data_IF_628889978597
#
_entry.id   IF_628889978597
#
_cell.length_a   1.000
_cell.length_b   1.000
_cell.length_c   1.000
_cell.angle_alpha   90.00
_cell.angle_beta   90.00
_cell.angle_gamma   90.00
#
_symmetry.space_group_name_H-M   'P 1'
#
loop_
_entity.id
_entity.type
_entity.pdbx_description
1 polymer ?
#
# COMPACT_ATOMS: atom_id res chain seq x y z
N UNK A 1 22.79 -27.75 32.63
CA UNK A 1 23.37 -27.35 31.17
C UNK A 1 22.94 -27.86 30.22
N UNK A 2 23.20 -27.71 29.04
CA UNK A 2 22.32 -27.97 27.82
C UNK A 2 21.23 -28.39 28.02
N UNK A 3 20.08 -27.40 26.89
CA UNK A 3 19.96 -26.36 25.76
C UNK A 3 20.42 -27.12 24.25
N UNK A 4 19.54 -26.73 23.63
CA UNK A 4 19.25 -27.20 22.17
C UNK A 4 18.05 -28.51 21.97
N UNK A 5 17.33 -27.95 21.47
CA UNK A 5 16.44 -28.77 20.40
C UNK A 5 15.76 -27.61 19.93
N UNK A 6 15.73 -26.76 18.88
CA UNK A 6 15.30 -25.66 18.26
C UNK A 6 15.21 -26.50 16.70
N UNK A 7 14.17 -26.50 16.28
CA UNK A 7 13.85 -27.30 15.27
C UNK A 7 13.39 -25.96 14.40
N UNK A 8 14.40 -25.98 13.30
CA UNK A 8 14.53 -24.80 12.07
C UNK A 8 13.31 -25.49 10.77
N UNK A 9 12.31 -24.77 11.22
CA UNK A 9 11.87 -24.95 9.80
C UNK A 9 12.37 -24.18 8.95
N UNK A 10 12.61 -24.42 7.76
CA UNK A 10 13.15 -24.01 6.54
C UNK A 10 12.21 -24.06 5.89
N UNK A 11 11.67 -22.83 5.81
CA UNK A 11 10.84 -21.99 4.64
C UNK A 11 11.32 -22.15 2.85
N UNK A 12 10.63 -22.81 2.50
CA UNK A 12 10.75 -22.96 1.04
C UNK A 12 10.38 -22.42 0.11
N UNK A 13 11.36 -21.40 -0.34
CA UNK A 13 10.81 -20.42 -1.43
C UNK A 13 11.09 -20.86 -2.33
N UNK A 14 10.32 -21.73 -3.17
CA UNK A 14 10.42 -21.94 -4.76
C UNK A 14 10.79 -20.86 -5.38
N UNK A 15 11.71 -20.60 -6.34
CA UNK A 15 11.72 -20.08 -7.67
C UNK A 15 10.72 -20.36 -8.40
N UNK A 16 10.11 -19.12 -8.82
CA UNK A 16 9.50 -19.04 -9.68
C UNK A 16 10.21 -18.87 -11.04
N UNK A 17 9.98 -19.87 -12.31
CA UNK A 17 10.68 -19.91 -13.47
C UNK A 17 9.80 -18.60 -13.75
N UNK A 18 10.39 -17.63 -14.45
CA UNK A 18 9.72 -16.58 -14.96
C UNK A 18 9.54 -17.01 -16.78
N UNK A 19 8.77 -17.20 -17.17
CA UNK A 19 8.15 -17.48 -18.01
C UNK A 19 8.35 -16.80 -18.94
N UNK A 20 8.33 -16.54 -20.55
CA UNK A 20 8.84 -15.65 -21.58
C UNK A 20 7.36 -15.00 -21.43
N UNK A 21 7.91 -13.31 -21.39
CA UNK A 21 6.60 -12.11 -20.70
C UNK A 21 6.00 -12.05 -22.35
N UNK A 22 4.33 -12.85 -22.14
CA UNK A 22 3.68 -12.40 -23.11
C UNK A 22 3.13 -11.32 -23.34
N UNK A 23 3.67 -10.41 -24.20
CA UNK A 23 3.36 -8.62 -24.40
C UNK A 23 2.08 -8.75 -23.98
N UNK A 24 1.98 -7.39 -23.04
CA UNK A 24 0.35 -6.96 -22.64
C UNK A 24 -0.45 -7.04 -23.83
N UNK A 25 -1.74 -7.19 -24.08
CA UNK A 25 -3.09 -6.95 -24.79
C UNK A 25 -3.12 -5.09 -25.14
N UNK A 26 -2.83 -4.60 -24.05
CA UNK A 26 -2.95 -3.43 -24.53
C UNK A 26 -1.69 -2.34 -24.61
N UNK A 27 -0.44 -2.99 -24.93
CA UNK A 27 0.96 -2.89 -25.60
C UNK A 27 0.47 -3.30 -27.01
N UNK A 28 -0.18 -3.97 -27.47
CA UNK A 28 -0.12 -4.47 -29.05
C UNK A 28 -1.62 -4.07 -29.99
N UNK A 29 -2.41 -3.36 -29.10
CA UNK A 29 -3.68 -2.64 -29.63
C UNK A 29 -2.55 -1.09 -31.54
N UNK A 30 -3.44 -1.51 -32.17
CA UNK A 30 -3.14 -0.57 -33.04
C UNK A 30 -3.48 0.78 -33.26
N UNK A 31 -2.78 0.88 -31.80
CA UNK A 31 -2.49 2.62 -31.05
C UNK A 31 -0.82 2.29 -31.31
N UNK A 32 -0.62 1.63 -30.80
CA UNK A 32 1.34 2.15 -30.81
C UNK A 32 1.77 1.29 -31.83
N UNK A 33 2.37 2.23 -32.81
CA UNK A 33 3.36 1.51 -34.36
C UNK A 33 3.92 0.52 -34.02
N UNK A 34 3.42 -0.73 -34.81
CA UNK A 34 3.97 -2.28 -34.72
C UNK A 34 5.78 -2.14 -35.11
N UNK A 35 6.53 -1.92 -33.64
CA UNK A 35 7.97 -1.88 -34.06
C UNK A 35 7.92 -2.67 -32.53
N UNK A 36 8.99 -3.65 -32.49
CA UNK A 36 9.42 -4.45 -31.19
C UNK A 36 9.44 -3.33 -30.26
N UNK A 37 10.60 -2.54 -30.58
CA UNK A 37 10.87 -1.40 -29.79
C UNK A 37 9.88 -0.74 -28.90
N UNK A 38 8.76 -0.22 -29.32
CA UNK A 38 7.33 0.68 -29.30
C UNK A 38 6.64 -0.96 -28.46
N UNK A 39 6.89 -2.01 -28.67
CA UNK A 39 5.82 -2.72 -27.53
C UNK A 39 7.26 -3.39 -26.80
N UNK A 40 7.84 -3.34 -26.56
CA UNK A 40 9.12 -3.10 -25.25
C UNK A 40 8.95 -2.00 -24.24
N UNK A 41 8.64 -0.88 -25.04
CA UNK A 41 8.90 -0.05 -24.12
C UNK A 41 7.21 0.58 -23.19
N UNK A 42 6.47 0.01 -24.13
CA UNK A 42 5.22 -0.19 -23.50
C UNK A 42 4.98 -1.37 -22.28
N UNK A 43 5.53 -2.12 -22.63
CA UNK A 43 5.57 -3.53 -21.59
C UNK A 43 6.27 -3.07 -20.52
N UNK A 44 7.82 -2.00 -20.19
CA UNK A 44 8.12 -1.71 -19.41
C UNK A 44 7.02 -1.11 -18.69
N UNK A 45 6.29 0.04 -18.84
CA UNK A 45 5.84 1.04 -18.40
C UNK A 45 4.69 0.44 -18.03
N UNK A 46 3.97 -0.72 -18.63
CA UNK A 46 2.68 -1.27 -18.07
C UNK A 46 3.03 -2.13 -16.53
N UNK A 47 4.63 -2.97 -16.60
CA UNK A 47 5.53 -3.53 -15.87
C UNK A 47 5.53 -3.17 -14.37
N UNK A 48 6.33 -1.45 -14.83
CA UNK A 48 6.58 -0.36 -13.56
C UNK A 48 5.04 -0.37 -12.71
N UNK A 49 3.35 0.01 -13.66
CA UNK A 49 2.37 0.20 -12.83
C UNK A 49 2.42 -0.80 -12.07
N UNK A 50 2.14 -2.21 -12.57
CA UNK A 50 1.76 -3.30 -11.74
C UNK A 50 2.37 -3.86 -10.94
N UNK A 51 3.77 -3.29 -10.81
CA UNK A 51 4.86 -3.71 -9.76
C UNK A 51 4.59 -2.69 -8.60
N UNK A 52 4.80 -1.02 -8.77
CA UNK A 52 4.03 -0.38 -8.16
C UNK A 52 3.07 -0.08 -7.20
N UNK A 53 2.01 -0.31 -8.17
CA UNK A 53 0.52 -0.10 -7.33
C UNK A 53 0.80 -1.10 -6.10
N UNK A 54 0.66 -2.28 -6.25
CA UNK A 54 0.58 -2.99 -4.68
C UNK A 54 1.31 -2.43 -3.62
N UNK A 55 2.71 -2.28 -4.21
CA UNK A 55 3.84 -1.46 -3.20
C UNK A 55 3.67 -0.14 -2.52
N UNK A 56 2.51 0.55 -2.95
CA UNK A 56 1.93 1.82 -2.50
C UNK A 56 0.77 1.38 -1.76
N UNK A 57 -0.18 0.77 -2.48
CA UNK A 57 -0.62 -0.13 -1.62
C UNK A 57 -0.99 -0.98 -0.10
N UNK A 58 0.72 -1.63 -0.42
CA UNK A 58 0.81 -1.51 1.61
C UNK A 58 1.71 -0.49 2.10
N UNK A 59 2.04 0.42 1.75
CA UNK A 59 2.23 1.71 2.79
C UNK A 59 0.91 2.44 2.99
N UNK A 60 -0.06 2.11 2.76
CA UNK A 60 -1.35 2.99 3.11
C UNK A 60 -1.70 2.16 3.81
N UNK A 61 -2.01 1.03 3.84
CA UNK A 61 -2.55 -0.08 4.52
C UNK A 61 -1.76 -0.02 5.89
N UNK A 62 -0.45 -0.42 5.74
CA UNK A 62 0.49 -0.80 6.72
C UNK A 62 -0.30 -2.12 7.47
N UNK A 63 -0.06 -2.03 9.17
CA UNK A 63 -0.40 -2.84 10.23
C UNK A 63 -1.87 -3.08 10.44
N UNK A 64 -1.80 -3.02 12.11
CA UNK A 64 -3.15 -2.16 12.49
C UNK A 64 -3.58 -0.83 12.31
N UNK A 65 -5.28 -0.94 12.43
CA UNK A 65 -5.49 0.97 11.60
C UNK A 65 -5.58 1.67 12.86
N UNK A 66 -5.34 0.73 14.08
CA UNK A 66 -5.58 1.82 15.47
C UNK A 66 -3.83 0.79 16.19
N UNK A 67 -2.76 2.04 16.22
CA UNK A 67 -1.86 1.73 16.37
C UNK A 67 -1.95 1.27 17.75
N UNK A 68 -1.04 0.23 18.61
CA UNK A 68 -0.78 0.00 20.33
C UNK A 68 -2.28 -0.94 20.58
N UNK A 69 -3.42 -1.27 20.15
CA UNK A 69 -4.75 -1.81 20.00
C UNK A 69 -4.74 -2.64 19.67
N UNK A 70 -5.25 -4.16 20.39
CA UNK A 70 -5.69 -5.10 20.34
C UNK A 70 -7.53 -4.79 20.46
N UNK A 71 -8.06 -4.34 21.58
CA UNK A 71 -9.19 -3.96 22.13
C UNK A 71 -9.88 -3.15 20.68
N UNK A 72 -11.43 -3.19 20.93
CA UNK A 72 -12.26 -1.85 20.42
C UNK A 72 -12.25 -1.25 21.81
N UNK A 73 -12.03 0.18 21.23
CA UNK A 73 -12.12 1.32 22.22
C UNK A 73 -13.62 1.16 23.13
N UNK A 74 -14.05 0.55 22.84
CA UNK A 74 -15.57 1.22 23.71
C UNK A 74 -16.08 2.09 23.35
N UNK A 75 -17.81 2.44 23.55
CA UNK A 75 -18.67 3.00 23.07
C UNK A 75 -17.87 4.49 23.69
N UNK A 76 -18.68 5.45 23.09
CA UNK A 76 -18.19 6.67 23.23
C UNK A 76 -18.67 7.42 24.99
N UNK A 77 -17.33 8.58 25.41
CA UNK A 77 -16.45 9.26 24.09
C UNK A 77 -14.99 8.81 23.83
N UNK A 78 -14.72 7.11 24.23
CA UNK A 78 -13.88 6.62 24.31
C UNK A 78 -13.05 7.05 22.29
N UNK A 79 -11.80 7.69 22.53
CA UNK A 79 -11.52 8.01 21.10
C UNK A 79 -9.65 7.66 21.33
N UNK A 80 -9.26 7.76 19.94
CA UNK A 80 -7.81 7.07 20.00
C UNK A 80 -7.32 8.32 18.87
N UNK A 81 -5.98 8.66 18.90
CA UNK A 81 -5.27 9.62 17.69
C UNK A 81 -3.88 9.05 17.73
N UNK A 82 -3.67 8.21 16.26
CA UNK A 82 -2.32 7.87 15.99
C UNK A 82 -1.46 8.40 15.05
N UNK A 83 -0.28 8.66 15.20
CA UNK A 83 0.78 8.59 13.88
C UNK A 83 1.80 7.72 13.36
N UNK A 84 1.48 7.86 12.33
CA UNK A 84 2.93 6.50 11.69
C UNK A 84 3.32 7.31 10.84
N UNK A 85 4.33 6.40 10.58
CA UNK A 85 5.59 6.66 9.42
C UNK A 85 5.71 5.26 8.69
N UNK A 86 5.10 4.99 7.49
CA UNK A 86 5.26 3.83 7.15
C UNK A 86 6.97 4.52 5.95
N UNK A 87 7.76 3.62 5.74
CA UNK A 87 8.86 4.20 4.62
C UNK A 87 8.56 2.65 3.56
N UNK A 88 9.04 3.10 2.33
CA UNK A 88 9.32 1.74 1.35
C UNK A 88 11.07 2.21 0.63
N UNK A 89 11.65 1.22 0.31
CA UNK A 89 12.64 2.01 -0.55
C UNK A 89 11.71 1.61 -2.39
N UNK A 90 11.59 2.74 -2.96
CA UNK A 90 10.73 2.97 -4.04
C UNK A 90 12.20 2.73 -5.22
N UNK A 91 11.98 1.85 -6.47
CA UNK A 91 12.63 1.89 -7.14
C UNK A 91 12.72 2.31 -8.62
N UNK A 92 12.88 3.37 -9.09
CA UNK A 92 12.25 4.06 -10.69
C UNK A 92 13.29 3.04 -11.40
N UNK A 93 12.27 2.91 -12.74
CA UNK A 93 13.22 2.51 -13.57
C UNK A 93 13.61 3.62 -14.64
N UNK A 94 14.91 2.99 -15.51
CA UNK A 94 15.19 4.21 -16.52
C UNK A 94 14.19 4.58 -17.58
N UNK A 95 14.32 5.75 -17.46
CA UNK A 95 12.98 6.43 -18.15
C UNK A 95 13.56 6.59 -19.50
N UNK A 96 14.99 6.15 -19.60
CA UNK A 96 15.44 6.75 -20.89
C UNK A 96 15.68 5.94 -21.83
N UNK A 97 15.39 4.29 -21.06
CA UNK A 97 15.49 3.01 -22.17
C UNK A 97 14.51 3.16 -23.12
N UNK A 98 15.17 2.73 -24.52
CA UNK A 98 14.83 3.06 -25.29
C UNK A 98 13.68 1.46 -26.16
N UNK A 99 13.34 1.08 -25.40
CA UNK A 99 13.11 -0.79 -25.69
C UNK A 99 14.05 -1.76 -26.35
N UNK A 100 15.07 -1.40 -26.62
CA UNK A 100 16.12 -2.24 -27.28
C UNK A 100 16.88 -3.45 -26.69
N UNK A 101 16.39 -3.89 -25.60
CA UNK A 101 17.02 -4.68 -24.44
C UNK A 101 15.46 -5.65 -24.41
N UNK A 102 15.95 -6.53 -23.73
CA UNK A 102 14.49 -7.47 -22.73
C UNK A 102 14.32 -7.17 -21.55
N UNK A 103 15.36 -5.67 -21.24
CA UNK A 103 15.46 -5.85 -19.18
C UNK A 103 15.38 -3.87 -19.45
N UNK A 104 15.15 -3.38 -18.53
CA UNK A 104 14.62 -2.18 -18.24
C UNK A 104 15.96 -1.76 -17.05
N UNK A 105 16.66 -1.09 -17.10
CA UNK A 105 17.53 -0.42 -16.34
C UNK A 105 17.11 0.09 -15.27
N UNK A 106 17.92 -0.08 -13.64
CA UNK A 106 17.20 0.68 -12.77
C UNK A 106 17.78 2.05 -12.93
N UNK A 107 17.07 2.85 -12.40
CA UNK A 107 17.43 4.40 -12.42
C UNK A 107 17.88 5.00 -10.50
N UNK A 108 17.07 5.30 -10.04
CA UNK A 108 16.83 5.89 -8.47
C UNK A 108 16.06 4.59 -7.83
N UNK A 109 17.31 4.88 -6.60
CA UNK A 109 16.62 4.11 -5.20
C UNK A 109 16.05 5.32 -4.76
N UNK A 110 14.80 5.51 -4.04
CA UNK A 110 14.36 6.68 -3.07
C UNK A 110 13.57 5.87 -2.05
N UNK A 111 14.32 6.23 -0.66
CA UNK A 111 13.17 6.46 0.32
C UNK A 111 12.63 6.99 0.09
N UNK A 112 10.75 6.31 0.42
CA UNK A 112 9.41 7.11 0.56
C UNK A 112 9.44 7.13 1.92
N UNK A 113 8.89 7.85 2.17
CA UNK A 113 8.41 8.02 3.45
C UNK A 113 6.72 8.56 3.78
N UNK A 114 5.77 7.59 4.49
CA UNK A 114 4.23 8.04 4.45
C UNK A 114 4.07 8.05 5.55
N UNK A 115 4.43 9.25 6.02
CA UNK A 115 3.51 10.12 7.23
C UNK A 115 1.83 9.54 6.98
N UNK A 116 1.15 9.00 8.09
CA UNK A 116 -0.34 8.61 7.78
C UNK A 116 -0.38 9.24 9.86
N UNK A 117 -1.77 10.00 9.37
CA UNK A 117 -2.46 10.03 10.79
C UNK A 117 -3.86 9.41 10.83
N UNK A 118 -4.01 8.62 11.42
CA UNK A 118 -4.92 7.73 11.77
C UNK A 118 -5.75 7.91 13.33
N UNK A 119 -7.15 7.96 13.09
CA UNK A 119 -8.18 8.36 14.26
C UNK A 119 -9.48 7.24 14.86
N UNK A 120 -9.43 7.05 15.92
CA UNK A 120 -10.49 5.73 15.97
C UNK A 120 -11.85 6.94 16.70
N UNK A 121 -12.83 6.31 16.63
CA UNK A 121 -13.80 6.22 17.82
C UNK A 121 -15.24 5.38 18.05
N UNK A 122 -14.84 5.04 19.60
CA UNK A 122 -15.78 4.04 19.77
C UNK A 122 -17.17 4.54 19.95
N UNK A 123 -17.72 3.79 19.50
CA UNK A 123 -19.96 3.74 19.04
C UNK A 123 -20.42 3.03 19.77
N UNK A 124 -19.74 1.92 19.98
CA UNK A 124 -20.53 1.34 21.02
C UNK A 124 -19.96 -0.02 22.01
N UNK A 125 -20.13 0.04 23.48
CA UNK A 125 -19.53 -0.88 24.23
C UNK A 125 -19.68 -2.33 23.75
N UNK A 126 -20.57 -2.50 22.93
CA UNK A 126 -21.00 -4.11 22.70
C UNK A 126 -22.33 -4.37 23.63
N UNK A 127 -22.32 -6.07 23.13
CA UNK A 127 -23.36 -6.25 23.98
C UNK A 127 -22.90 -7.47 25.28
N UNK A 128 -23.51 -7.39 26.20
CA UNK A 128 -22.91 -7.38 27.16
C UNK A 128 -21.84 -7.40 28.28
N UNK A 129 -22.04 -8.30 29.00
CA UNK A 129 -20.27 -7.83 30.19
C UNK A 129 -19.04 -8.17 29.36
N UNK A 130 -18.80 -8.52 28.39
CA UNK A 130 -17.98 -8.75 27.56
C UNK A 130 -17.61 -7.45 26.38
N UNK A 131 -18.52 -6.68 26.15
CA UNK A 131 -18.91 -5.76 24.83
C UNK A 131 -18.58 -6.57 23.73
N UNK A 132 -19.08 -7.70 23.66
CA UNK A 132 -19.35 -8.36 22.28
C UNK A 132 -19.70 -7.40 21.04
N UNK A 133 -19.19 -7.36 19.64
CA UNK A 133 -19.37 -6.54 18.82
C UNK A 133 -19.53 -5.29 19.33
N UNK A 134 -18.44 -4.62 20.11
CA UNK A 134 -18.09 -3.34 20.05
C UNK A 134 -17.37 -2.72 18.80
N UNK A 135 -17.95 -1.55 18.45
CA UNK A 135 -17.79 -1.14 17.30
C UNK A 135 -17.07 0.31 17.48
N UNK A 136 -15.78 0.47 16.72
CA UNK A 136 -15.40 1.84 16.61
C UNK A 136 -15.48 2.20 15.00
N UNK A 137 -15.15 3.64 15.09
CA UNK A 137 -15.62 4.17 13.56
C UNK A 137 -13.72 4.58 13.47
N UNK A 138 -13.01 4.43 12.29
CA UNK A 138 -12.24 4.79 11.87
C UNK A 138 -12.09 5.51 10.83
N UNK A 139 -10.83 6.83 11.16
CA UNK A 139 -10.32 7.98 10.15
C UNK A 139 -9.16 8.05 9.71
N UNK A 140 -8.38 8.29 8.50
CA UNK A 140 -7.26 7.98 8.46
C UNK A 140 -6.74 9.30 7.30
N UNK A 141 -5.84 10.03 7.03
CA UNK A 141 -4.99 11.00 6.54
C UNK A 141 -3.86 10.72 6.07
N UNK A 142 -3.17 10.18 5.16
CA UNK A 142 -2.15 9.95 4.82
C UNK A 142 -1.45 11.47 3.55
N UNK A 143 -0.01 11.50 4.13
CA UNK A 143 0.47 12.89 3.19
C UNK A 143 1.85 12.12 2.72
N UNK A 144 1.67 12.14 1.18
CA UNK A 144 2.57 11.69 0.14
C UNK A 144 3.55 13.01 0.02
N UNK A 145 4.70 12.92 0.23
CA UNK A 145 5.50 13.93 0.09
C UNK A 145 6.36 13.83 -1.33
N UNK A 146 5.64 14.39 -1.98
CA UNK A 146 6.30 14.68 -3.19
C UNK A 146 7.70 15.67 -3.84
N UNK A 147 7.30 16.52 -3.00
CA UNK A 147 8.52 17.35 -3.39
C UNK A 147 9.94 17.37 -3.52
N UNK A 148 10.69 16.16 -3.29
CA UNK A 148 12.04 15.86 -3.13
C UNK A 148 12.12 14.58 -4.06
N UNK A 149 11.30 13.88 -5.43
CA UNK A 149 11.39 13.08 -5.85
C UNK A 149 12.13 13.36 -7.47
N UNK A 150 12.70 13.34 -7.76
CA UNK A 150 13.19 13.62 -9.32
C UNK A 150 11.94 12.81 -10.21
N UNK A 151 11.68 13.36 -11.24
CA UNK A 151 10.66 12.44 -12.11
C UNK A 151 9.04 12.03 -11.48
N UNK A 152 8.97 12.22 -10.44
CA UNK A 152 7.69 11.98 -9.98
C UNK A 152 6.67 13.18 -9.69
N UNK A 153 5.77 13.50 -10.44
CA UNK A 153 4.86 14.83 -10.20
C UNK A 153 3.59 14.25 -9.65
N UNK A 154 2.93 15.01 -9.19
CA UNK A 154 1.68 15.31 -8.43
C UNK A 154 0.63 15.58 -10.26
N UNK A 155 -0.34 14.85 -10.43
CA UNK A 155 -1.24 14.99 -11.53
C UNK A 155 -1.83 16.99 -10.87
N UNK A 156 -2.35 17.38 -11.65
CA UNK A 156 -2.50 19.02 -12.16
C UNK A 156 -3.91 19.11 -10.77
N UNK A 157 -4.93 17.98 -10.90
CA UNK A 157 -6.01 17.63 -10.75
C UNK A 157 -5.85 16.82 -8.98
N UNK A 158 -4.60 16.83 -8.42
CA UNK A 158 -4.35 16.19 -7.35
C UNK A 158 -4.85 16.94 -6.14
N UNK A 159 -5.59 16.50 -5.15
CA UNK A 159 -5.87 17.11 -3.71
C UNK A 159 -4.54 17.49 -3.15
N UNK A 160 -3.90 18.99 -3.02
CA UNK A 160 -2.91 18.78 -2.61
C UNK A 160 -2.55 19.21 -1.25
N UNK A 161 -2.33 19.34 -0.26
CA UNK A 161 -1.90 20.30 1.02
C UNK A 161 -0.21 20.63 1.13
N UNK A 162 -0.12 21.87 1.06
CA UNK A 162 0.98 22.24 0.97
C UNK A 162 2.47 21.72 0.44
N UNK A 163 1.55 21.03 -0.94
CA UNK A 163 2.37 20.55 -2.29
C UNK A 163 2.43 19.26 -1.96
N UNK A 164 1.83 18.71 -1.30
CA UNK A 164 1.97 17.10 -1.30
C UNK A 164 0.83 16.22 -1.50
N UNK A 165 0.66 15.35 -1.70
CA UNK A 165 -0.59 14.35 -2.08
C UNK A 165 -0.90 13.98 -0.73
N UNK A 166 -2.39 14.07 -0.93
CA UNK A 166 -3.48 13.82 0.70
C UNK A 166 -4.01 12.99 0.31
N UNK A 167 -3.95 11.88 1.05
CA UNK A 167 -5.06 10.54 0.80
C UNK A 167 -5.96 9.95 2.03
N UNK A 168 -6.69 9.94 1.84
CA UNK A 168 -7.62 9.62 2.81
C UNK A 168 -8.11 8.29 3.00
N UNK A 169 -8.96 7.93 4.14
CA UNK A 169 -9.73 6.28 4.35
C UNK A 169 -10.22 6.67 5.29
N UNK A 170 -11.23 5.46 5.87
CA UNK A 170 -12.56 5.48 6.67
C UNK A 170 -12.81 4.25 6.64
N UNK A 171 -13.11 3.62 7.77
CA UNK A 171 -14.00 2.36 8.19
C UNK A 171 -13.83 2.22 9.51
N UNK A 172 -14.76 0.46 9.91
CA UNK A 172 -14.76 0.69 11.17
C UNK A 172 -13.75 -0.95 11.03
N UNK A 173 -14.35 -0.90 12.97
CA UNK A 173 -13.61 -1.89 13.65
C UNK A 173 -14.40 -2.71 14.62
N UNK A 174 -14.17 -3.85 14.80
CA UNK A 174 -15.03 -4.94 15.22
C UNK A 174 -14.76 -5.83 16.48
N UNK A 175 -15.01 -5.63 17.66
CA UNK A 175 -14.37 -6.60 18.67
C UNK A 175 -15.54 -8.03 18.38
N UNK A 176 -14.11 -9.21 18.18
CA UNK A 176 -14.90 -10.16 17.44
C UNK A 176 -15.33 -10.95 18.73
N UNK A 177 -14.70 -10.88 19.71
CA UNK A 177 -14.23 -11.77 21.20
C UNK A 177 -13.31 -10.58 22.02
N UNK A 178 -13.82 -10.54 22.60
CA UNK A 178 -12.81 -9.33 24.22
C UNK A 178 -12.90 -10.77 25.32
N UNK A 179 -10.68 -10.89 25.00
CA UNK A 179 -10.59 -11.73 26.19
C UNK A 179 -10.53 -11.42 27.42
N UNK A 180 -9.59 -12.49 28.16
CA UNK A 180 -9.38 -12.30 29.53
C UNK A 180 -8.35 -12.79 30.16
N UNK A 181 -7.03 -12.02 29.60
CA UNK A 181 -5.64 -12.81 30.38
C UNK A 181 -5.24 -13.53 29.55
N UNK A 182 -6.24 -15.61 30.06
CA UNK A 182 -5.56 -16.06 29.03
C UNK A 182 -6.13 -16.55 27.92
N UNK A 183 -7.48 -15.87 27.70
CA UNK A 183 -8.02 -16.12 26.36
C UNK A 183 -7.85 -14.35 25.69
N UNK A 184 -7.13 -14.57 24.19
CA UNK A 184 -7.07 -13.73 23.42
C UNK A 184 -8.23 -12.72 23.01
N UNK A 185 -7.79 -11.27 22.57
CA UNK A 185 -8.83 -10.18 21.91
C UNK A 185 -8.25 -10.45 21.26
N UNK A 186 -9.76 -10.65 20.23
CA UNK A 186 -9.54 -10.81 18.69
C UNK A 186 -10.71 -9.80 18.08
N UNK A 187 -10.31 -8.82 17.37
CA UNK A 187 -10.76 -8.14 16.24
C UNK A 187 -10.90 -8.07 14.76
N UNK A 188 -11.92 -7.77 14.45
CA UNK A 188 -11.59 -7.47 12.85
C UNK A 188 -11.90 -6.10 12.42
N UNK A 189 -11.36 -5.51 11.32
CA UNK A 189 -11.28 -4.08 11.11
C UNK A 189 -11.43 -4.52 9.46
N UNK A 190 -12.03 -3.05 8.46
CA UNK A 190 -12.02 -3.28 7.61
C UNK A 190 -12.07 -1.52 7.07
N UNK A 191 -10.91 -0.70 6.19
CA UNK A 191 -10.82 0.02 6.28
C UNK A 191 -10.58 0.45 4.27
N UNK A 192 -11.26 1.84 3.76
CA UNK A 192 -10.82 2.17 2.78
C UNK A 192 -10.54 3.51 2.70
N UNK A 193 -9.41 2.94 2.06
CA UNK A 193 -8.74 4.71 1.20
C UNK A 193 -8.56 4.20 0.06
N UNK A 194 -7.66 5.51 -0.11
CA UNK A 194 -7.63 6.61 -1.62
C UNK A 194 -6.22 7.23 -1.69
N UNK A 195 -5.38 7.18 -2.13
CA UNK A 195 -4.56 7.82 -3.12
C UNK A 195 -4.96 8.91 -4.21
N UNK A 196 -4.61 10.45 -4.34
CA UNK A 196 -4.71 11.37 -5.65
C UNK A 196 -3.94 10.36 -6.37
N UNK A 197 -4.02 10.68 -8.42
CA UNK A 197 -3.09 10.53 -9.17
C UNK A 197 -1.47 10.57 -8.94
N UNK A 198 -0.98 9.90 -9.13
CA UNK A 198 0.27 9.86 -9.29
C UNK A 198 0.94 9.72 -10.83
N UNK A 199 2.16 10.86 -11.09
CA UNK A 199 2.69 10.65 -12.79
C UNK A 199 3.74 10.06 -12.25
N UNK A 200 4.87 9.48 -13.18
CA UNK A 200 6.21 9.27 -13.24
C UNK A 200 6.35 9.66 -14.26
N UNK A 201 7.66 10.15 -15.01
CA UNK A 201 8.29 10.27 -16.03
C UNK A 201 7.36 11.71 -16.57
N UNK A 202 7.71 12.16 -17.64
CA UNK A 202 7.37 13.29 -18.89
C UNK A 202 7.54 12.68 -19.98
N UNK A 203 7.24 12.56 -21.12
CA UNK A 203 7.87 12.28 -22.35
C UNK A 203 7.66 13.40 -23.28
N UNK A 204 7.05 14.75 -23.17
CA UNK A 204 7.19 16.06 -23.18
C UNK A 204 8.33 16.66 -22.97
N UNK A 205 9.25 16.52 -21.87
CA UNK A 205 10.85 16.87 -21.06
C UNK A 205 11.72 15.94 -21.83
N UNK A 206 10.96 15.13 -22.70
CA UNK A 206 11.93 13.83 -23.69
C UNK A 206 12.67 12.64 -22.67
N UNK A 207 11.27 12.41 -21.99
CA UNK A 207 11.70 10.53 -21.41
C UNK A 207 11.22 9.79 -22.66
N UNK A 208 11.19 8.67 -22.90
CA UNK A 208 10.81 7.15 -23.37
C UNK A 208 9.45 7.45 -23.04
N UNK A 209 9.11 7.20 -21.63
CA UNK A 209 7.27 6.73 -21.72
C UNK A 209 6.92 7.68 -19.95
N UNK A 210 6.09 7.46 -19.65
CA UNK A 210 5.35 7.93 -18.48
C UNK A 210 4.42 7.37 -18.25
N UNK A 211 3.83 7.90 -16.67
CA UNK A 211 2.55 6.69 -16.96
C UNK A 211 2.31 7.65 -15.16
N UNK A 212 0.75 7.29 -15.49
CA UNK A 212 -0.20 8.17 -14.21
C UNK A 212 -1.02 6.39 -13.56
N UNK A 213 -1.16 6.99 -12.83
CA UNK A 213 -1.81 5.77 -11.33
C UNK A 213 -2.92 6.15 -10.54
N UNK A 214 -3.70 6.09 -10.33
CA UNK A 214 -4.43 6.56 -9.20
C UNK A 214 -4.50 4.89 -8.41
N UNK A 215 -4.99 4.83 -6.42
CA UNK A 215 -4.68 3.64 -5.89
C UNK A 215 -5.90 3.71 -4.68
N UNK A 216 -6.85 3.16 -4.84
CA UNK A 216 -8.06 2.82 -4.16
C UNK A 216 -7.38 1.60 -3.68
N UNK A 217 -7.35 1.06 -1.97
CA UNK A 217 -7.35 0.02 -1.00
C UNK A 217 -8.41 -0.12 -0.48
N UNK A 218 -8.87 -1.46 -0.34
CA UNK A 218 -9.65 -2.17 0.71
C UNK A 218 -8.83 -3.20 1.67
N UNK A 219 -8.65 -2.49 2.97
CA UNK A 219 -8.05 -3.29 3.96
C UNK A 219 -8.78 -4.06 4.78
N UNK A 220 -8.85 -5.38 5.06
CA UNK A 220 -9.45 -6.06 5.95
C UNK A 220 -8.44 -6.61 6.74
N UNK A 221 -8.44 -6.63 7.83
CA UNK A 221 -7.65 -7.32 8.80
C UNK A 221 -8.40 -7.54 10.05
N UNK A 222 -7.63 -8.82 10.65
CA UNK A 222 -8.06 -9.73 11.79
C UNK A 222 -7.06 -9.73 12.40
N UNK A 223 -6.81 -9.42 13.90
CA UNK A 223 -6.02 -9.47 14.93
C UNK A 223 -6.12 -10.72 15.75
N UNK A 224 -5.19 -11.09 16.81
CA UNK A 224 -5.75 -11.90 18.05
C UNK A 224 -4.34 -11.12 19.01
N UNK A 225 -4.65 -10.76 20.30
CA UNK A 225 -3.46 -10.69 20.95
C UNK A 225 -3.75 -10.77 22.56
N UNK A 226 -3.08 -10.21 23.38
CA UNK A 226 -3.07 -9.77 24.47
C UNK A 226 -2.44 -8.61 25.11
N UNK A 227 -3.29 -7.87 25.85
CA UNK A 227 -2.97 -6.77 26.87
C UNK A 227 -2.81 -6.91 27.86
N UNK A 228 -1.26 -6.95 28.16
CA UNK A 228 -0.58 -7.42 30.21
C UNK A 228 -0.05 -6.31 30.46
N UNK A 229 -0.50 -5.57 31.31
CA UNK A 229 -0.40 -4.41 31.75
C UNK A 229 0.46 -3.70 31.13
N UNK A 230 1.01 -2.79 30.91
CA UNK A 230 1.45 -1.94 30.14
C UNK A 230 2.45 -2.63 28.92
N UNK A 231 2.46 -3.74 28.49
CA UNK A 231 2.70 -4.66 27.39
C UNK A 231 1.33 -4.81 26.28
N UNK A 232 1.28 -4.45 24.70
CA UNK A 232 0.31 -5.20 24.18
C UNK A 232 1.35 -5.95 23.04
N UNK A 233 0.40 -7.38 22.81
CA UNK A 233 1.43 -7.79 21.56
C UNK A 233 -0.14 -8.54 21.08
N UNK A 234 -0.23 -8.26 19.87
CA UNK A 234 -0.79 -8.84 18.96
C UNK A 234 -0.03 -9.29 17.64
N UNK A 235 -0.84 -10.85 17.06
CA UNK A 235 -0.17 -11.20 15.28
C UNK A 235 -1.93 -10.54 15.10
N UNK A 236 -1.66 -10.53 13.44
CA UNK A 236 -3.18 -10.35 12.52
C UNK A 236 -2.37 -10.52 10.93
N UNK A 237 -3.11 -10.96 10.72
CA UNK A 237 -3.23 -11.38 9.41
C UNK A 237 -4.32 -10.53 7.91
N UNK A 238 -4.34 -9.95 7.23
CA UNK A 238 -4.71 -9.34 6.60
C UNK A 238 -5.20 -9.21 5.09
N UNK A 239 -6.33 -9.43 4.47
CA UNK A 239 -6.63 -9.34 2.94
C UNK A 239 -6.26 -7.57 2.37
N UNK A 240 -5.66 -7.35 1.78
CA UNK A 240 -5.79 -5.81 1.28
C UNK A 240 -5.89 -6.23 -0.31
N UNK A 241 -7.18 -5.39 -0.91
CA UNK A 241 -7.59 -5.44 -2.40
C UNK A 241 -7.32 -4.04 -2.83
N UNK A 242 -6.52 -3.78 -3.95
CA UNK A 242 -5.71 -2.89 -4.37
C UNK A 242 -6.70 -2.71 -6.21
N UNK A 243 -7.57 -1.56 -6.11
CA UNK A 243 -7.97 -1.02 -7.49
C UNK A 243 -7.62 0.38 -7.83
N UNK A 244 -7.05 0.44 -9.33
CA UNK A 244 -6.74 1.67 -9.64
C UNK A 244 -6.79 1.79 -11.31
N UNK A 245 -7.40 2.94 -12.20
CA UNK A 245 -6.91 3.24 -13.26
C UNK A 245 -5.58 3.83 -13.50
N UNK A 246 -4.30 3.41 -14.34
CA UNK A 246 -3.69 3.49 -14.82
C UNK A 246 -3.35 4.08 -15.99
N UNK A 247 -2.72 4.98 -16.79
CA UNK A 247 -2.21 5.33 -18.18
C UNK A 247 -0.59 5.30 -18.33
N UNK A 248 -0.75 4.70 -19.60
CA UNK A 248 0.99 4.22 -19.95
C UNK A 248 1.19 5.40 -20.85
N UNK A 249 2.30 6.26 -21.59
CA UNK A 249 2.63 7.22 -22.57
C UNK A 249 3.79 6.81 -22.86
N UNK A 250 4.07 6.63 -24.19
CA UNK A 250 5.11 6.13 -24.75
C UNK A 250 5.51 7.28 -26.00
N UNK A 251 7.03 7.51 -26.09
CA UNK A 251 7.60 7.98 -27.77
C UNK A 251 7.90 7.18 -28.82
N UNK A 252 7.20 7.11 -29.75
CA UNK A 252 7.51 6.38 -30.89
C UNK A 252 9.10 6.03 -31.51
N UNK A 253 9.50 4.94 -31.03
CA UNK A 253 10.97 5.14 -31.57
C UNK A 253 11.12 5.55 -32.79
N UNK A 254 10.32 4.94 -33.80
CA UNK A 254 10.48 4.43 -35.40
C UNK A 254 10.17 5.99 -36.01
N UNK A 255 8.92 7.03 -35.60
CA UNK A 255 8.44 8.24 -36.46
C UNK A 255 8.20 9.08 -35.45
N UNK A 256 9.21 9.14 -34.81
CA UNK A 256 9.46 10.73 -33.79
C UNK A 256 8.87 11.48 -33.14
N UNK A 257 7.09 11.14 -33.39
CA UNK A 257 6.27 11.96 -33.40
C UNK A 257 4.58 11.24 -32.91
N UNK A 258 4.76 10.12 -32.06
CA UNK A 258 3.58 9.87 -31.44
C UNK A 258 3.65 10.04 -29.37
N UNK A 259 2.64 10.77 -28.88
CA UNK A 259 2.29 10.23 -27.61
C UNK A 259 1.54 9.51 -27.35
N UNK A 260 1.18 7.88 -27.06
CA UNK A 260 0.06 7.57 -27.47
C UNK A 260 -0.24 7.34 -25.61
N UNK A 261 -1.48 7.27 -25.12
CA UNK A 261 -1.72 7.08 -23.86
C UNK A 261 -2.75 5.72 -23.85
N UNK A 262 -2.14 4.89 -23.37
CA UNK A 262 -2.26 3.34 -23.18
C UNK A 262 -3.05 3.05 -21.75
N UNK A 263 -4.27 3.16 -21.75
CA UNK A 263 -5.01 2.70 -20.61
C UNK A 263 -4.84 1.10 -19.99
N UNK A 264 -4.69 1.47 -18.64
CA UNK A 264 -4.68 -0.14 -17.37
C UNK A 264 -5.48 0.17 -16.68
N UNK A 265 -5.55 -1.32 -16.37
CA UNK A 265 -6.59 -1.66 -14.96
C UNK A 265 -5.33 -2.47 -14.36
N UNK A 266 -6.00 -1.48 -13.21
CA UNK A 266 -4.85 -2.51 -11.86
C UNK A 266 -5.86 -3.07 -10.97
N UNK A 267 -6.13 -4.13 -10.86
CA UNK A 267 -6.94 -4.85 -9.90
C UNK A 267 -6.26 -6.13 -9.23
N UNK A 268 -5.58 -6.04 -8.53
CA UNK A 268 -4.67 -6.93 -7.27
C UNK A 268 -4.73 -7.03 -6.11
N UNK A 269 -4.62 -8.03 -5.87
CA UNK A 269 -5.01 -8.45 -4.07
C UNK A 269 -3.26 -9.18 -3.67
N UNK A 270 -3.66 -9.16 -2.30
CA UNK A 270 -2.26 -9.60 -1.41
C UNK A 270 -2.87 -10.17 -0.03
N UNK A 271 -2.37 -10.59 0.61
CA UNK A 271 -2.39 -11.49 1.76
C UNK A 271 -1.07 -10.52 2.41
N UNK A 272 -1.59 -10.18 3.79
CA UNK A 272 -0.26 -9.48 4.72
C UNK A 272 -0.47 -10.85 6.18
N UNK A 273 0.36 -11.00 7.12
CA UNK A 273 0.91 -11.06 8.27
C UNK A 273 2.30 -10.27 9.07
N UNK A 274 1.21 -9.25 9.53
CA UNK A 274 1.58 -8.64 10.80
C UNK A 274 1.95 -8.53 12.54
N UNK A 275 2.64 -8.51 13.20
CA UNK A 275 2.80 -8.37 14.58
C UNK A 275 2.44 -7.14 14.74
N UNK A 276 2.13 -6.55 16.32
CA UNK A 276 2.16 -5.47 17.02
C UNK A 276 2.52 -5.53 18.14
N UNK A 277 3.49 -4.85 18.40
CA UNK A 277 3.94 -4.30 19.77
C UNK A 277 3.78 -2.65 20.67
N UNK A 278 2.78 -2.60 21.12
CA UNK A 278 2.72 -1.51 21.92
C UNK A 278 2.85 -1.65 23.24
N UNK A 279 3.54 -0.34 23.61
CA UNK A 279 3.56 -0.24 25.35
C UNK A 279 2.73 1.31 25.90
N UNK A 280 1.68 0.91 26.72
CA UNK A 280 1.31 1.89 27.12
C UNK A 280 1.59 2.38 28.56
N UNK A 281 1.45 3.74 28.80
CA UNK A 281 2.08 4.59 29.67
C UNK A 281 1.17 5.88 29.99
N UNK A 282 0.37 5.36 30.72
CA UNK A 282 -1.21 6.40 31.26
C UNK A 282 -1.90 6.61 30.00
N UNK A 283 -1.97 7.62 29.66
CA UNK A 283 -2.81 7.50 28.55
C UNK A 283 -2.14 8.34 27.11
N UNK A 284 -0.26 7.71 27.35
CA UNK A 284 0.41 7.30 25.97
C UNK A 284 0.55 6.32 25.49
N UNK A 285 0.50 5.77 24.34
CA UNK A 285 0.84 4.30 23.79
C UNK A 285 1.55 4.34 22.60
N UNK A 286 2.94 4.14 22.21
CA UNK A 286 3.52 3.57 21.76
C UNK A 286 3.93 2.30 21.07
N UNK A 287 4.08 2.14 19.75
CA UNK A 287 3.85 1.06 19.11
C UNK A 287 4.73 0.96 17.70
#
# INVERSE_FOLDING_TARGET
MRCRDVLVAALLVTPATAGAQTPYPECNKGLIPASVQNTNLCNAAVDFLRISHPAAGLLLGGGNPVLGKVTALGGFPNFSIGVRVNASQFVTPDLSYDGSSSTVGKDDEIPVPFPTVEAALGVTNGFGARGLFALDLIGAAQVLPVGGLNNVRLDDEATTVAGAALGFGYGGRVAVLRGNGLIPEVTGSAVWRSLPRLAVGDVTAGDNYAGDFNLRATNLRLMAGWEVGVLKLALGYGWDWYKGDAHVEVTDQVGGTLTERVSVNLDESRTVMYANVGFEFGFFMVA
#
